data_IF_572764244684
#
_entry.id   IF_572764244684
#
_cell.length_a   1.000
_cell.length_b   1.000
_cell.length_c   1.000
_cell.angle_alpha   90.00
_cell.angle_beta   90.00
_cell.angle_gamma   90.00
#
_symmetry.space_group_name_H-M   'P 1'
#
loop_
_entity.id
_entity.type
_entity.pdbx_description
1 polymer ?
#
# COMPACT_ATOMS: atom_id res chain seq x y z
N UNK A 1 43.90 27.08 -6.68
CA UNK A 1 43.35 25.85 -8.04
C UNK A 1 43.01 25.00 -6.85
N UNK A 2 43.11 24.32 -5.61
CA UNK A 2 42.42 23.52 -4.95
C UNK A 2 41.46 23.81 -3.97
N UNK A 3 40.73 25.17 -3.86
CA UNK A 3 39.33 25.22 -3.10
C UNK A 3 38.31 24.65 -3.93
N UNK A 4 38.60 25.45 -5.47
CA UNK A 4 37.79 25.01 -6.48
C UNK A 4 37.13 23.76 -6.34
N UNK A 5 38.44 22.32 -6.32
CA UNK A 5 38.59 21.25 -6.66
C UNK A 5 38.08 20.74 -5.76
N UNK A 6 37.77 20.83 -3.95
CA UNK A 6 36.88 20.51 -3.42
C UNK A 6 35.82 20.99 -3.03
N UNK A 7 35.68 22.29 -3.46
CA UNK A 7 34.05 22.67 -3.86
C UNK A 7 33.59 21.78 -4.34
N UNK A 8 34.01 21.33 -5.59
CA UNK A 8 33.38 20.75 -7.20
C UNK A 8 33.02 19.35 -6.14
N UNK A 9 34.45 18.49 -5.47
CA UNK A 9 34.07 17.16 -5.03
C UNK A 9 32.73 17.60 -3.94
N UNK A 10 32.75 18.16 -2.66
CA UNK A 10 31.40 18.47 -2.40
C UNK A 10 30.37 18.91 -2.80
N UNK A 11 29.82 19.54 -3.13
CA UNK A 11 28.98 19.28 -4.71
C UNK A 11 28.45 18.33 -4.92
N UNK A 12 29.35 17.35 -5.40
CA UNK A 12 29.00 15.96 -6.82
C UNK A 12 28.75 15.24 -5.31
N UNK A 13 29.62 15.38 -4.14
CA UNK A 13 29.24 13.99 -3.00
C UNK A 13 27.65 14.55 -2.43
N UNK A 14 27.54 15.74 -2.42
CA UNK A 14 26.07 15.97 -1.98
C UNK A 14 24.84 16.17 -3.03
N UNK A 15 25.17 15.79 -4.54
CA UNK A 15 24.17 15.23 -5.00
C UNK A 15 24.33 13.88 -5.26
N UNK A 16 25.21 13.56 -5.08
CA UNK A 16 24.99 12.36 -4.96
C UNK A 16 23.99 11.13 -3.75
N UNK A 17 24.21 11.87 -2.96
CA UNK A 17 23.51 11.69 -1.51
C UNK A 17 22.26 12.05 -1.66
N UNK A 18 21.56 12.94 -2.25
CA UNK A 18 20.36 13.60 -2.57
C UNK A 18 19.57 12.47 -3.94
N UNK A 19 20.46 12.30 -4.54
CA UNK A 19 19.86 10.92 -5.43
C UNK A 19 19.97 9.29 -5.21
N UNK A 20 20.34 9.03 -3.83
CA UNK A 20 20.43 8.22 -3.24
C UNK A 20 18.82 8.14 -2.79
N UNK A 21 17.56 7.75 -3.57
CA UNK A 21 16.44 8.17 -3.19
C UNK A 21 16.21 6.81 -2.19
N UNK A 22 15.88 6.93 -0.89
CA UNK A 22 15.29 6.17 0.11
C UNK A 22 14.29 5.46 -0.62
N UNK A 23 14.22 4.46 -0.78
CA UNK A 23 13.30 3.31 -1.49
C UNK A 23 13.28 2.81 -0.31
N UNK A 24 11.74 2.70 0.24
CA UNK A 24 11.02 2.21 1.29
C UNK A 24 10.08 1.64 0.93
N UNK A 25 9.91 0.40 1.32
CA UNK A 25 9.01 -0.41 1.17
C UNK A 25 8.26 -1.52 2.19
N UNK A 26 7.20 -1.02 2.60
CA UNK A 26 6.26 -1.63 3.63
C UNK A 26 5.75 -2.88 3.65
N UNK A 27 5.65 -4.09 3.52
CA UNK A 27 4.81 -5.22 3.27
C UNK A 27 4.33 -5.81 4.33
N UNK A 28 2.57 -5.92 4.38
CA UNK A 28 2.02 -6.88 5.33
C UNK A 28 1.02 -7.92 4.83
N UNK A 29 0.90 -8.94 5.87
CA UNK A 29 -0.45 -9.68 5.66
C UNK A 29 -1.46 -9.84 6.87
N UNK A 30 -2.82 -9.22 5.89
CA UNK A 30 -3.51 -10.01 6.83
C UNK A 30 -4.66 -11.08 6.70
N UNK A 31 -5.14 -11.51 7.43
CA UNK A 31 -5.98 -12.64 7.31
C UNK A 31 -7.30 -12.70 6.61
N UNK A 32 -7.81 -11.32 7.09
CA UNK A 32 -9.30 -11.04 6.40
C UNK A 32 -9.40 -9.19 6.39
N UNK A 33 -10.36 -8.76 5.79
CA UNK A 33 -10.87 -7.69 5.61
C UNK A 33 -11.93 -7.41 7.24
N UNK A 34 -12.95 -8.97 7.42
CA UNK A 34 -14.06 -8.84 8.21
C UNK A 34 -13.82 -9.80 9.05
N UNK A 35 -14.02 -10.09 10.26
CA UNK A 35 -14.27 -10.90 11.78
C UNK A 35 -14.81 -12.65 10.86
N UNK A 36 -14.18 -13.18 9.80
CA UNK A 36 -15.03 -14.30 9.29
C UNK A 36 -15.27 -15.62 10.31
N UNK A 37 -14.39 -15.73 11.35
CA UNK A 37 -15.12 -16.54 12.30
C UNK A 37 -14.87 -18.22 12.14
N UNK A 38 -16.51 -18.80 12.46
CA UNK A 38 -16.37 -20.10 11.33
C UNK A 38 -17.56 -20.05 10.46
N UNK A 39 -17.68 -19.04 9.63
CA UNK A 39 -18.58 -18.73 8.72
C UNK A 39 -18.26 -19.47 7.64
N UNK A 40 -18.88 -20.51 6.68
CA UNK A 40 -18.33 -21.22 5.34
C UNK A 40 -18.00 -19.97 4.41
N UNK A 41 -17.25 -19.74 3.42
CA UNK A 41 -17.46 -18.98 2.22
C UNK A 41 -16.69 -20.28 1.21
N UNK A 42 -16.95 -19.32 0.17
CA UNK A 42 -16.52 -19.78 -1.40
C UNK A 42 -15.15 -18.97 -1.87
N UNK A 43 -14.12 -19.10 -2.24
CA UNK A 43 -13.40 -18.63 -3.08
C UNK A 43 -13.73 -18.50 -4.83
N UNK A 44 -14.33 -16.83 -5.00
CA UNK A 44 -14.65 -16.03 -6.25
C UNK A 44 -13.78 -15.77 -6.92
N UNK A 45 -12.54 -15.41 -6.29
CA UNK A 45 -11.29 -15.57 -7.46
C UNK A 45 -10.30 -14.75 -6.92
N UNK A 46 -9.14 -14.49 -7.02
CA UNK A 46 -7.70 -13.49 -6.33
C UNK A 46 -8.26 -12.37 -7.61
N UNK A 47 -7.74 -11.12 -6.83
CA UNK A 47 -7.73 -9.75 -7.29
C UNK A 47 -6.59 -8.62 -7.02
N UNK A 48 -6.36 -8.00 -7.87
CA UNK A 48 -4.87 -7.19 -7.40
C UNK A 48 -5.62 -5.97 -7.83
N UNK A 49 -5.38 -5.17 -6.67
CA UNK A 49 -5.49 -3.38 -6.47
C UNK A 49 -3.99 -2.67 -6.80
N UNK A 50 -3.82 -1.73 -7.60
CA UNK A 50 -2.62 -0.75 -7.35
C UNK A 50 -3.64 0.69 -7.50
N UNK A 51 -3.07 1.57 -5.81
CA UNK A 51 -3.30 2.69 -6.11
C UNK A 51 -2.07 3.84 -5.46
N UNK A 52 -2.01 5.24 -5.80
CA UNK A 52 -1.17 6.14 -5.85
C UNK A 52 -1.55 7.19 -5.12
N UNK A 53 -0.72 7.70 -4.39
CA UNK A 53 -0.72 9.08 -3.86
C UNK A 53 0.31 9.84 -3.56
N UNK A 54 0.24 11.17 -3.46
CA UNK A 54 1.83 12.30 -2.98
C UNK A 54 1.01 12.97 -2.13
N UNK A 55 2.81 12.91 -1.58
CA UNK A 55 2.42 13.76 -0.09
C UNK A 55 3.81 14.81 -0.41
N UNK A 56 3.61 15.60 0.14
CA UNK A 56 4.68 16.71 0.49
C UNK A 56 5.65 16.83 1.48
N UNK A 57 6.86 16.45 1.55
CA UNK A 57 7.35 16.22 2.40
C UNK A 57 9.19 17.09 3.00
N UNK A 58 8.92 17.85 3.85
CA UNK A 58 10.12 19.07 4.34
C UNK A 58 10.45 19.00 5.38
N UNK A 59 11.50 18.20 5.35
CA UNK A 59 12.07 17.40 6.30
C UNK A 59 11.80 16.69 6.89
N UNK A 60 11.50 15.90 8.40
CA UNK A 60 10.91 15.44 9.37
C UNK A 60 9.29 15.34 9.18
N UNK A 61 8.74 16.47 8.54
CA UNK A 61 7.27 16.85 8.00
C UNK A 61 6.82 16.29 6.98
N UNK A 62 5.64 15.39 6.85
CA UNK A 62 5.19 14.80 6.01
C UNK A 62 3.60 15.22 5.90
N UNK A 63 2.83 16.13 5.16
CA UNK A 63 1.77 16.54 4.28
C UNK A 63 1.31 15.84 3.41
N UNK A 64 0.27 14.93 3.91
CA UNK A 64 -0.56 13.85 2.90
C UNK A 64 -0.65 14.82 1.86
N UNK A 65 -0.99 15.34 0.44
CA UNK A 65 -1.64 16.04 -0.76
C UNK A 65 -2.66 15.06 -0.99
N UNK A 66 -3.33 14.17 -0.58
CA UNK A 66 -4.75 13.00 -0.63
C UNK A 66 -4.80 12.33 0.26
N UNK A 67 -5.89 11.95 0.62
CA UNK A 67 -6.48 10.64 1.44
C UNK A 67 -5.53 9.36 0.89
N UNK A 68 -4.75 8.30 1.48
CA UNK A 68 -4.39 7.04 1.25
C UNK A 68 -5.41 6.15 0.63
N UNK A 69 -6.09 5.92 -0.53
CA UNK A 69 -7.42 5.35 -1.41
C UNK A 69 -7.41 3.84 -0.91
N UNK A 70 -7.10 3.37 0.13
CA UNK A 70 -7.33 1.77 0.65
C UNK A 70 -8.48 1.28 0.87
N UNK A 71 -9.15 2.21 1.13
CA UNK A 71 -11.05 1.68 1.02
C UNK A 71 -11.25 1.54 -0.15
N UNK A 72 -10.75 2.24 -1.46
CA UNK A 72 -11.47 2.46 -2.77
C UNK A 72 -10.53 1.13 -3.11
N UNK A 73 -9.61 0.91 -2.90
CA UNK A 73 -8.42 -0.52 -3.35
C UNK A 73 -9.40 -1.83 -3.08
N UNK A 74 -9.99 -1.92 -1.77
CA UNK A 74 -10.38 -2.75 -0.97
C UNK A 74 -12.54 -2.97 -1.90
N UNK A 75 -12.87 -1.64 -1.71
CA UNK A 75 -13.94 -1.78 -2.93
C UNK A 75 -14.26 -1.88 -3.84
N UNK A 76 -12.92 -1.91 -4.69
CA UNK A 76 -12.73 -2.43 -6.27
C UNK A 76 -12.62 -4.02 -6.38
N UNK A 77 -11.63 -4.13 -5.11
CA UNK A 77 -11.39 -6.16 -5.56
C UNK A 77 -12.90 -6.23 -5.23
N UNK A 78 -13.73 -6.08 -4.29
CA UNK A 78 -14.86 -6.61 -3.85
C UNK A 78 -15.80 -6.45 -4.90
N UNK A 79 -16.32 -5.44 -5.67
CA UNK A 79 -16.92 -5.08 -6.60
C UNK A 79 -16.97 -5.74 -8.19
N UNK A 80 -15.13 -5.90 -8.22
CA UNK A 80 -14.74 -6.46 -9.64
C UNK A 80 -15.48 -8.06 -9.59
N UNK A 81 -15.28 -8.63 -8.43
CA UNK A 81 -15.44 -10.09 -8.61
C UNK A 81 -16.89 -9.98 -7.92
N UNK A 82 -17.66 -9.55 -7.63
CA UNK A 82 -18.99 -9.73 -6.58
C UNK A 82 -18.56 -10.45 -5.32
N UNK A 83 -18.01 -10.36 -4.98
CA UNK A 83 -17.95 -11.27 -3.02
C UNK A 83 -18.42 -10.29 -2.54
N UNK A 84 -18.21 -11.09 -1.21
CA UNK A 84 -18.32 -9.85 0.19
C UNK A 84 -17.01 -9.73 1.28
N UNK A 85 -16.64 -9.95 1.11
CA UNK A 85 -15.02 -10.08 1.62
C UNK A 85 -13.48 -10.35 0.98
N UNK A 86 -12.72 -10.11 1.56
CA UNK A 86 -11.48 -10.18 1.21
C UNK A 86 -10.54 -11.07 2.74
N UNK A 87 -9.98 -12.65 2.02
CA UNK A 87 -9.10 -13.19 2.62
C UNK A 87 -7.37 -12.77 2.35
N UNK A 88 -6.54 -13.44 3.12
CA UNK A 88 -4.96 -13.70 2.82
C UNK A 88 -4.51 -12.12 1.93
N UNK A 89 -4.82 -11.05 2.57
CA UNK A 89 -4.95 -9.83 1.77
C UNK A 89 -3.11 -9.57 1.60
N UNK A 90 -2.68 -9.46 1.03
CA UNK A 90 -1.09 -8.95 1.31
C UNK A 90 -1.10 -7.29 0.30
N UNK A 91 -0.47 -6.56 1.22
CA UNK A 91 -0.19 -5.44 0.81
C UNK A 91 1.26 -5.26 1.08
N UNK A 92 1.60 -4.34 -0.09
CA UNK A 92 3.21 -3.65 -0.12
C UNK A 92 2.95 -1.83 -0.56
N UNK A 93 3.39 -1.00 0.10
CA UNK A 93 3.59 0.38 0.16
C UNK A 93 4.89 0.59 -0.13
N UNK A 94 5.18 1.06 -1.32
CA UNK A 94 6.64 1.57 -1.71
C UNK A 94 6.30 2.96 -2.16
N UNK A 95 7.43 4.24 -1.21
CA UNK A 95 7.59 4.63 -1.04
C UNK A 95 8.97 5.57 -1.86
N UNK A 96 8.72 6.49 -2.93
CA UNK A 96 9.60 6.81 -4.13
C UNK A 96 9.80 8.73 -3.33
N UNK A 97 10.70 9.00 -3.09
CA UNK A 97 10.91 10.42 -2.62
C UNK A 97 11.38 11.27 -3.63
N UNK A 98 11.34 12.26 -3.94
CA UNK A 98 11.68 13.06 -4.72
C UNK A 98 12.00 14.43 -3.98
N UNK A 99 13.28 14.75 -3.72
CA UNK A 99 13.48 16.19 -2.94
C UNK A 99 12.42 16.55 -1.69
N UNK A 100 11.32 17.05 -2.57
CA UNK A 100 9.71 17.56 -1.35
C UNK A 100 8.84 16.93 -1.44
N UNK A 101 8.83 16.08 -2.72
CA UNK A 101 7.62 14.91 -2.86
C UNK A 101 7.76 13.84 -2.83
N UNK A 102 6.89 13.40 -2.17
CA UNK A 102 6.72 11.82 -1.50
C UNK A 102 6.05 10.95 -2.60
N UNK A 103 5.73 10.18 -3.53
CA UNK A 103 5.01 9.24 -4.30
C UNK A 103 5.31 8.12 -3.40
N UNK A 104 3.83 7.91 -3.17
CA UNK A 104 3.11 6.20 -2.40
C UNK A 104 2.67 5.67 -3.21
N UNK A 105 3.05 4.33 -3.49
CA UNK A 105 2.15 3.09 -4.43
C UNK A 105 1.92 2.41 -3.63
N UNK A 106 0.58 1.94 -3.41
CA UNK A 106 0.07 0.73 -2.72
C UNK A 106 -0.65 -0.19 -3.51
N UNK A 107 0.20 -1.45 -3.03
CA UNK A 107 -0.62 -2.52 -4.02
C UNK A 107 -1.00 -3.45 -3.27
N UNK A 108 -2.53 -3.70 -3.65
CA UNK A 108 -3.14 -4.75 -2.85
C UNK A 108 -3.14 -5.89 -3.26
N UNK A 109 -2.90 -7.50 -2.66
CA UNK A 109 -3.64 -8.83 -3.56
C UNK A 109 -4.49 -9.66 -2.66
N UNK A 110 -5.22 -9.86 -3.10
CA UNK A 110 -6.18 -10.64 -1.86
C UNK A 110 -7.02 -11.19 -3.02
N UNK A 111 -7.40 -12.71 -1.69
CA UNK A 111 -8.71 -13.73 -2.00
C UNK A 111 -10.21 -13.13 -1.84
N UNK A 112 -10.90 -12.78 -2.90
CA UNK A 112 -12.30 -12.42 -2.71
C UNK A 112 -13.44 -13.75 -2.76
N UNK A 113 -13.80 -13.68 -1.89
CA UNK A 113 -14.68 -15.06 -0.89
C UNK A 113 -16.28 -14.26 -1.00
N UNK A 114 -17.21 -15.13 -0.96
CA UNK A 114 -18.49 -14.72 -0.93
C UNK A 114 -19.06 -15.75 0.48
N UNK A 115 -19.40 -15.30 1.27
CA UNK A 115 -19.80 -15.50 2.50
C UNK A 115 -21.14 -16.52 2.09
N UNK A 116 -21.19 -17.46 2.76
CA UNK A 116 -22.18 -18.47 3.05
C UNK A 116 -23.49 -17.98 3.62
N UNK A 117 -24.48 -17.96 3.71
CA UNK A 117 -26.04 -17.87 4.96
C UNK A 117 -25.46 -18.42 5.81
N UNK A 118 -25.32 -18.21 7.07
CA UNK A 118 -25.03 -18.54 8.30
C UNK A 118 -26.25 -19.61 8.95
N UNK A 119 -26.04 -20.69 8.18
CA UNK A 119 -27.24 -21.61 8.60
C UNK A 119 -27.65 -22.17 9.85
N UNK A 120 -28.76 -21.12 10.53
CA UNK A 120 -28.99 -20.88 11.84
C UNK A 120 -29.40 -22.56 12.51
N UNK A 121 -28.77 -23.55 12.41
CA UNK A 121 -29.28 -24.78 12.79
C UNK A 121 -28.45 -25.33 13.72
N UNK A 122 -28.05 -24.89 15.13
CA UNK A 122 -28.01 -25.38 16.41
C UNK A 122 -28.36 -23.80 17.34
N UNK A 123 -29.08 -23.80 17.85
CA UNK A 123 -29.13 -24.66 19.16
C UNK A 123 -31.08 -25.01 19.53
N UNK A 124 -30.82 -25.90 19.66
CA UNK A 124 -32.24 -26.66 20.31
C UNK A 124 -31.48 -26.90 21.75
#
# INVERSE_FOLDING_TARGET
>A
MQPLRVLLILVTLLSFGLLSNCASSSAGITTSNIPIGNQDYEVVGNGEAQSSWWSFDVGIIGFPLGMPPVDEAVNELIENKQGDALINIRYSTDRSIFLFLTRHRFHLKADVVKLKPANTQRQR
#
